data_IF_732910171774
#
_entry.id   IF_732910171774
#
_cell.length_a   1.000
_cell.length_b   1.000
_cell.length_c   1.000
_cell.angle_alpha   90.00
_cell.angle_beta   90.00
_cell.angle_gamma   90.00
#
_symmetry.space_group_name_H-M   'P 1'
#
loop_
_entity.id
_entity.type
_entity.pdbx_description
1 polymer ?
#
# COMPACT_ATOMS: atom_id res chain seq x y z
N UNK A 1 -3.37 10.05 -11.74
CA UNK A 1 -3.80 8.86 -10.65
C UNK A 1 -3.47 9.56 -9.14
N UNK A 2 -3.89 8.57 -8.11
CA UNK A 2 -3.67 9.53 -6.78
C UNK A 2 -2.94 9.02 -6.03
N UNK A 3 -2.51 8.77 -5.27
CA UNK A 3 -1.21 8.51 -4.31
C UNK A 3 -1.50 8.07 -3.00
N UNK A 4 -0.76 6.82 -2.44
CA UNK A 4 -1.66 6.07 -1.78
C UNK A 4 -0.66 5.18 -0.60
N UNK A 5 -0.64 5.86 0.63
CA UNK A 5 0.08 4.99 1.17
C UNK A 5 -0.50 3.57 1.53
N UNK A 6 0.29 2.20 1.44
CA UNK A 6 -0.64 1.09 2.05
C UNK A 6 0.93 0.32 3.22
N UNK A 7 0.25 0.43 3.95
CA UNK A 7 0.87 -0.19 5.22
C UNK A 7 0.29 -1.31 5.49
N UNK A 8 1.26 -2.39 6.01
CA UNK A 8 1.27 -3.96 6.22
C UNK A 8 2.02 -4.12 7.19
N UNK A 9 0.76 -4.85 8.46
CA UNK A 9 1.40 -5.75 9.48
C UNK A 9 1.48 -7.45 8.99
N UNK A 10 2.15 -8.11 9.82
CA UNK A 10 2.52 -9.75 9.19
C UNK A 10 1.27 -10.30 10.42
N UNK A 11 0.54 -11.29 9.48
CA UNK A 11 -0.27 -12.03 10.54
C UNK A 11 0.73 -13.03 10.75
N UNK A 12 -0.29 -14.28 11.41
CA UNK A 12 0.53 -15.51 12.24
C UNK A 12 1.32 -15.96 11.30
N UNK A 13 0.39 -16.00 10.36
CA UNK A 13 0.78 -17.03 8.86
C UNK A 13 1.80 -16.55 8.38
N UNK A 14 2.09 -15.15 8.08
CA UNK A 14 3.16 -14.16 7.41
C UNK A 14 4.47 -14.57 8.32
N UNK A 15 4.29 -14.36 9.64
CA UNK A 15 5.61 -14.08 10.22
C UNK A 15 6.33 -16.06 10.20
N UNK A 16 5.45 -16.65 10.05
CA UNK A 16 5.85 -17.88 9.96
C UNK A 16 6.58 -18.23 8.92
N UNK A 17 6.42 -17.45 7.86
CA UNK A 17 6.93 -18.06 6.48
C UNK A 17 7.65 -16.61 6.09
N UNK A 18 8.57 -15.78 7.34
CA UNK A 18 9.11 -14.55 6.35
C UNK A 18 10.25 -14.43 5.39
N UNK A 19 10.60 -15.68 5.68
CA UNK A 19 11.85 -15.90 4.53
C UNK A 19 11.13 -15.67 3.09
N UNK A 20 9.80 -15.92 2.59
CA UNK A 20 8.81 -15.62 1.52
C UNK A 20 8.62 -14.54 1.22
N UNK A 21 8.74 -13.39 1.83
CA UNK A 21 8.69 -12.50 2.37
C UNK A 21 8.71 -11.52 0.70
N UNK A 22 10.21 -11.87 0.13
CA UNK A 22 10.45 -11.02 -0.63
C UNK A 22 9.59 -11.59 -1.93
N UNK A 23 9.63 -12.38 -2.07
CA UNK A 23 8.82 -13.13 -3.11
C UNK A 23 7.06 -12.48 -3.54
N UNK A 24 6.56 -12.54 -1.79
CA UNK A 24 5.35 -11.86 -1.86
C UNK A 24 5.48 -10.49 -2.03
N UNK A 25 6.33 -9.68 -1.88
CA UNK A 25 6.45 -7.76 -2.36
C UNK A 25 6.05 -8.23 -3.49
N UNK A 26 7.10 -9.39 -4.36
CA UNK A 26 7.34 -9.12 -5.45
C UNK A 26 5.92 -9.04 -6.68
N UNK A 27 4.97 -10.42 -6.07
CA UNK A 27 3.93 -10.91 -5.70
C UNK A 27 3.11 -9.72 -6.21
N UNK A 28 3.18 -8.92 -4.79
CA UNK A 28 1.73 -7.79 -4.99
C UNK A 28 2.58 -7.01 -5.70
N UNK A 29 3.32 -6.20 -6.38
CA UNK A 29 3.84 -5.67 -7.14
C UNK A 29 3.32 -5.85 -8.36
N UNK A 30 3.11 -7.02 -8.99
CA UNK A 30 3.03 -7.63 -10.27
C UNK A 30 0.97 -7.27 -10.13
N UNK A 31 0.32 -7.81 -9.11
CA UNK A 31 -0.91 -7.72 -8.88
C UNK A 31 -1.07 -6.41 -9.24
N UNK A 32 -0.41 -5.35 -8.36
CA UNK A 32 -1.01 -3.74 -7.89
C UNK A 32 -0.54 -3.12 -9.90
N UNK A 33 0.50 -3.66 -10.37
CA UNK A 33 0.31 -3.29 -12.04
C UNK A 33 -0.71 -3.97 -13.32
N UNK A 34 -0.81 -5.31 -12.53
CA UNK A 34 -1.96 -6.23 -13.52
C UNK A 34 -3.62 -5.10 -13.44
N UNK A 35 -3.32 -4.33 -12.34
CA UNK A 35 -4.90 -3.56 -11.63
C UNK A 35 -4.49 -2.14 -12.28
N UNK A 36 -3.35 -2.08 -12.86
CA UNK A 36 -3.57 -0.55 -13.26
C UNK A 36 -2.85 0.10 -12.11
N UNK A 37 -2.13 -0.37 -11.45
CA UNK A 37 -1.60 0.48 -10.27
C UNK A 37 -0.02 0.62 -10.74
N UNK A 38 0.98 1.35 -10.07
CA UNK A 38 2.31 1.21 -9.66
C UNK A 38 2.89 1.62 -8.61
N UNK A 39 3.44 0.81 -8.20
CA UNK A 39 4.24 1.27 -6.93
C UNK A 39 5.57 1.39 -6.67
N UNK A 40 5.24 3.04 -6.65
CA UNK A 40 6.35 3.64 -6.44
C UNK A 40 7.51 3.59 -5.48
N UNK A 41 7.24 3.05 -4.09
CA UNK A 41 7.87 2.61 -3.21
C UNK A 41 7.87 1.88 -2.74
N UNK A 42 8.90 0.93 -1.76
CA UNK A 42 8.36 -0.38 -1.02
C UNK A 42 9.62 0.48 0.49
N UNK A 43 9.12 -0.06 1.46
CA UNK A 43 10.56 0.04 2.46
C UNK A 43 9.65 -0.83 3.75
N UNK A 44 10.83 -1.24 4.23
CA UNK A 44 10.61 -2.04 5.95
C UNK A 44 10.60 -1.25 7.15
N UNK A 45 9.62 -1.29 7.83
CA UNK A 45 9.73 -0.31 9.09
C UNK A 45 10.35 -1.03 10.26
N UNK A 46 10.96 -0.44 11.15
CA UNK A 46 11.55 -0.89 12.15
C UNK A 46 10.68 -0.07 13.23
N UNK A 47 10.65 -0.52 14.28
CA UNK A 47 9.84 0.12 15.90
C UNK A 47 8.55 0.54 15.30
N UNK A 48 7.70 0.41 14.67
CA UNK A 48 6.31 0.28 14.51
C UNK A 48 5.41 -0.54 14.65
N UNK A 49 4.12 -0.78 14.95
CA UNK A 49 2.84 -1.56 14.58
C UNK A 49 2.74 -2.17 13.10
N UNK A 50 3.25 -1.05 11.64
CA UNK A 50 3.43 -1.42 10.60
C UNK A 50 4.97 -2.18 10.43
N UNK A 51 4.59 -3.00 10.13
CA UNK A 51 6.25 -3.94 9.09
C UNK A 51 6.95 -3.52 8.21
N UNK A 52 5.88 -3.42 6.92
CA UNK A 52 6.89 -2.68 5.54
C UNK A 52 5.33 -1.74 5.05
N UNK A 53 5.95 -1.29 4.31
CA UNK A 53 4.39 -0.54 3.52
C UNK A 53 5.15 0.21 1.70
N UNK A 54 4.10 0.66 1.14
CA UNK A 54 4.34 0.78 -0.13
C UNK A 54 3.95 2.24 -0.33
N UNK A 55 4.47 2.94 -1.31
CA UNK A 55 3.66 4.23 -2.21
C UNK A 55 3.42 3.81 -3.44
N UNK A 56 1.83 4.03 -3.39
CA UNK A 56 1.49 3.73 -4.88
C UNK A 56 0.69 4.66 -5.32
N UNK A 57 0.36 4.67 -6.66
CA UNK A 57 -0.34 5.57 -7.43
C UNK A 57 -0.79 4.26 -8.49
N UNK A 58 -2.61 5.08 -7.66
CA UNK A 58 -3.56 3.87 -8.61
C UNK A 58 -5.12 5.15 -9.14
N UNK A 59 -5.79 4.85 -9.52
CA UNK A 59 -6.40 5.54 -10.73
C UNK A 59 -7.52 5.90 -9.65
N UNK A 60 -8.38 5.29 -8.40
CA UNK A 60 -9.34 5.96 -7.53
C UNK A 60 -9.08 4.85 -6.57
N UNK A 61 -10.37 5.36 -5.51
CA UNK A 61 -10.61 4.75 -4.43
C UNK A 61 -10.66 3.53 -4.57
N UNK A 62 -11.88 3.25 -5.59
CA UNK A 62 -11.99 1.85 -5.66
C UNK A 62 -10.87 0.89 -6.33
N UNK A 63 -10.24 1.04 -7.18
CA UNK A 63 -9.06 0.08 -7.32
C UNK A 63 -8.09 -0.04 -6.88
N UNK A 64 -8.34 0.94 -5.41
CA UNK A 64 -7.06 0.76 -4.58
C UNK A 64 -7.41 -0.19 -3.44
N UNK A 65 -8.73 0.03 -3.03
CA UNK A 65 -9.67 -1.04 -1.95
C UNK A 65 -9.26 -2.05 -2.49
N UNK A 66 -9.51 -2.41 -3.82
CA UNK A 66 -9.76 -4.00 -4.69
C UNK A 66 -7.89 -4.37 -4.69
N UNK A 67 -6.78 -3.54 -5.26
CA UNK A 67 -5.99 -3.99 -4.93
C UNK A 67 -5.46 -4.49 -3.61
N UNK A 68 -5.82 -3.50 -2.59
CA UNK A 68 -5.68 -3.72 -0.94
C UNK A 68 -6.28 -5.18 -0.36
N UNK A 69 -7.66 -5.67 -1.40
CA UNK A 69 -8.32 -6.62 -1.00
C UNK A 69 -7.37 -7.62 -1.85
N UNK A 70 -7.15 -7.75 -2.68
CA UNK A 70 -6.23 -9.02 -3.67
C UNK A 70 -4.66 -9.02 -2.35
N UNK A 71 -4.02 -8.50 -1.96
CA UNK A 71 -2.99 -8.64 -1.17
C UNK A 71 -3.60 -9.53 0.12
N UNK A 72 -4.50 -8.54 0.56
CA UNK A 72 -5.39 -8.87 1.78
C UNK A 72 -5.85 -10.81 2.07
N UNK A 73 -6.44 -11.13 1.20
CA UNK A 73 -7.06 -12.38 1.01
C UNK A 73 -5.87 -13.41 0.98
N UNK A 74 -5.00 -12.92 0.62
CA UNK A 74 -4.26 -14.42 0.97
C UNK A 74 -3.57 -14.72 2.15
N UNK A 75 -3.78 -13.60 2.83
CA UNK A 75 -4.21 -14.15 4.86
C UNK A 75 -2.34 -13.71 5.36
N UNK A 76 -1.20 -13.24 4.60
CA UNK A 76 -0.06 -12.77 4.96
C UNK A 76 -0.01 -11.58 5.58
N UNK A 77 -0.94 -10.82 5.54
CA UNK A 77 -0.53 -9.11 5.87
C UNK A 77 -1.77 -8.74 5.99
N UNK A 78 -2.28 -7.65 7.61
CA UNK A 78 -3.43 -7.21 7.43
C UNK A 78 -2.64 -6.22 6.68
N UNK A 79 -3.69 -4.85 6.75
CA UNK A 79 -3.65 -4.09 5.35
C UNK A 79 -3.96 -2.28 6.66
N UNK A 80 -3.59 -1.59 5.87
CA UNK A 80 -3.73 -0.07 6.51
C UNK A 80 -3.36 0.87 5.28
N UNK A 81 -4.61 1.60 4.45
CA UNK A 81 -4.25 2.53 3.52
C UNK A 81 -4.89 3.76 3.67
N UNK A 82 -4.36 5.17 3.38
CA UNK A 82 -4.19 6.18 3.39
C UNK A 82 -4.14 7.07 2.39
N UNK A 83 -5.07 7.85 1.44
CA UNK A 83 -4.64 8.57 0.85
C UNK A 83 -4.17 9.61 1.14
N UNK A 84 -2.76 9.40 0.20
CA UNK A 84 -2.12 10.84 0.26
C UNK A 84 -2.03 11.97 -0.71
N UNK A 85 -1.54 13.11 -0.45
CA UNK A 85 -1.58 14.32 -1.21
C UNK A 85 -0.34 14.56 -1.24
N UNK A 86 -0.11 15.03 -2.55
CA UNK A 86 1.43 15.94 -2.70
C UNK A 86 1.34 17.78 -1.78
N UNK A 87 2.54 17.63 -2.16
CA UNK A 87 2.52 19.53 -1.60
C UNK A 87 1.37 20.30 -2.41
N UNK A 88 1.55 20.28 -3.86
CA UNK A 88 0.79 21.12 -4.53
C UNK A 88 -0.98 21.13 -4.27
N UNK A 89 -1.24 19.53 -4.34
CA UNK A 89 -2.62 18.85 -3.84
C UNK A 89 -3.20 19.27 -2.42
N UNK A 90 -1.70 19.61 -1.31
CA UNK A 90 -2.62 19.82 0.05
C UNK A 90 -2.65 21.92 -0.45
N UNK A 91 -1.60 22.30 -0.83
CA UNK A 91 -1.89 23.56 -0.88
C UNK A 91 -2.76 24.37 -1.52
N UNK A 92 -3.21 23.35 -2.55
CA UNK A 92 -4.66 23.90 -3.36
C UNK A 92 -5.85 23.39 -2.22
N UNK A 93 -5.67 22.67 -1.08
CA UNK A 93 -7.17 22.03 -0.08
C UNK A 93 -6.90 23.69 0.75
N UNK A 94 -5.77 24.02 1.04
CA UNK A 94 -5.90 24.93 2.08
C UNK A 94 -6.23 26.04 1.19
N UNK A 95 -6.01 26.97 -0.22
CA UNK A 95 -6.29 27.39 -0.56
C UNK A 95 -7.58 27.57 -0.63
N UNK A 96 -8.67 26.39 -0.30
CA UNK A 96 -9.71 26.21 -0.71
C UNK A 96 -11.24 26.99 0.30
N UNK A 97 -10.21 26.92 1.42
CA UNK A 97 -10.57 26.48 3.14
C UNK A 97 -11.37 28.31 3.07
N UNK A 98 -12.28 28.31 3.86
CA UNK A 98 -13.32 29.86 3.64
C UNK A 98 -12.04 30.74 4.37
#
# INVERSE_FOLDING_TARGET
>A
MATYLMLFSFTQQGIEKIKESPARVEAAKRTIHQMGGEVQAFYGILGSQYDTMFIVKAPNDEKIAEMVLAIAMLGNVRTQTHRLFSEDEFSRIISSLP
#
